data_IF_597334198738
#
_entry.id   IF_597334198738
#
_cell.length_a   1.000
_cell.length_b   1.000
_cell.length_c   1.000
_cell.angle_alpha   90.00
_cell.angle_beta   90.00
_cell.angle_gamma   90.00
#
_symmetry.space_group_name_H-M   'P 1'
#
loop_
_entity.id
_entity.type
_entity.pdbx_description
1 polymer ?
#
# COMPACT_ATOMS: atom_id res chain seq x y z
N UNK A 1 7.68 6.54 18.55
CA UNK A 1 8.24 4.98 18.58
C UNK A 1 7.34 4.13 17.99
N UNK A 2 7.75 2.73 16.56
CA UNK A 2 6.72 2.40 16.46
C UNK A 2 5.90 1.32 17.13
N UNK A 3 4.91 1.24 17.45
CA UNK A 3 3.82 0.12 18.38
C UNK A 3 3.03 -0.06 17.50
N UNK A 4 2.15 -1.02 17.81
CA UNK A 4 0.88 -1.95 17.33
C UNK A 4 0.06 -2.81 18.41
N UNK A 5 -1.11 -2.15 18.91
CA UNK A 5 -2.14 -2.82 20.24
C UNK A 5 -3.64 -3.11 19.68
N UNK A 6 -3.91 -4.18 19.94
CA UNK A 6 -4.95 -4.46 19.79
C UNK A 6 -6.41 -4.22 20.83
N UNK A 7 -7.08 -3.42 20.34
CA UNK A 7 -8.46 -2.54 21.12
C UNK A 7 -9.77 -3.37 21.47
N UNK A 8 -9.65 -4.37 20.18
CA UNK A 8 -11.64 -5.50 20.24
C UNK A 8 -11.09 -6.68 18.93
N UNK A 9 -11.46 -7.54 19.14
CA UNK A 9 -11.39 -8.51 18.48
C UNK A 9 -13.12 -9.16 17.96
N UNK A 10 -13.23 -9.44 16.58
CA UNK A 10 -14.53 -10.19 16.28
C UNK A 10 -14.31 -11.35 17.40
N UNK A 11 -15.82 -11.71 17.73
CA UNK A 11 -15.81 -13.11 18.46
C UNK A 11 -16.16 -14.37 17.45
N UNK A 12 -16.31 -14.26 16.24
CA UNK A 12 -16.27 -15.46 15.23
C UNK A 12 -15.42 -15.41 13.92
N UNK A 13 -14.38 -14.41 13.79
CA UNK A 13 -13.45 -14.57 12.53
C UNK A 13 -12.32 -14.08 13.48
N UNK A 14 -11.03 -13.57 12.49
CA UNK A 14 -9.64 -13.70 12.82
C UNK A 14 -9.20 -12.11 12.76
N UNK A 15 -10.92 -11.21 12.82
CA UNK A 15 -10.85 -9.71 12.70
C UNK A 15 -10.36 -9.34 13.67
N UNK A 16 -9.77 -7.82 13.73
CA UNK A 16 -9.43 -7.19 14.84
C UNK A 16 -9.19 -5.68 14.98
N UNK A 17 -9.62 -4.98 15.56
CA UNK A 17 -9.80 -3.60 15.73
C UNK A 17 -8.50 -3.00 16.78
N UNK A 18 -7.26 -2.87 15.66
CA UNK A 18 -5.98 -2.21 16.49
C UNK A 18 -5.70 -0.64 16.54
N UNK A 19 -4.40 -0.75 16.78
CA UNK A 19 -4.12 1.13 16.74
C UNK A 19 -2.36 1.26 16.22
N UNK A 20 -2.08 1.54 15.08
CA UNK A 20 -0.36 1.73 14.83
C UNK A 20 0.03 2.85 15.64
N UNK A 21 0.95 3.35 16.46
CA UNK A 21 1.34 4.54 16.19
C UNK A 21 2.43 5.00 15.72
N UNK A 22 2.95 5.86 15.49
CA UNK A 22 3.87 5.99 14.48
C UNK A 22 4.27 7.64 14.89
N UNK A 23 5.71 8.34 14.28
CA UNK A 23 6.19 9.48 14.81
C UNK A 23 5.23 10.64 13.85
N UNK A 24 4.87 10.35 12.66
CA UNK A 24 3.94 11.37 12.52
C UNK A 24 2.06 11.01 12.44
N UNK A 25 1.74 10.44 13.29
CA UNK A 25 0.31 10.00 14.07
C UNK A 25 -0.20 8.53 14.35
N UNK A 26 -1.55 8.26 14.24
CA UNK A 26 -2.12 7.11 14.83
C UNK A 26 -2.41 6.79 13.47
N UNK A 27 -2.84 5.07 13.40
CA UNK A 27 -3.30 4.85 12.60
C UNK A 27 -4.51 3.75 12.94
N UNK A 28 -5.81 3.36 13.15
CA UNK A 28 -6.47 2.92 13.67
C UNK A 28 -7.00 1.98 12.36
N UNK A 29 -6.80 0.60 12.78
CA UNK A 29 -6.94 -0.87 11.72
C UNK A 29 -7.85 -1.16 12.50
N UNK A 30 -9.01 -2.08 11.23
CA UNK A 30 -8.45 -2.17 9.87
C UNK A 30 -8.03 -0.82 8.79
N UNK A 31 -7.58 -0.90 8.00
CA UNK A 31 -7.28 0.74 7.47
C UNK A 31 -7.35 0.73 5.77
N UNK A 32 -7.71 1.52 5.10
CA UNK A 32 -7.26 1.29 3.43
C UNK A 32 -6.39 2.73 3.46
N UNK A 33 -4.89 2.01 2.62
CA UNK A 33 -3.92 3.55 1.92
C UNK A 33 -4.27 3.60 0.80
N UNK A 34 -5.04 4.94 0.58
CA UNK A 34 -4.94 5.70 -0.95
C UNK A 34 -3.53 5.41 -1.51
N UNK A 35 -3.27 5.18 -2.70
CA UNK A 35 -1.74 5.06 -3.16
C UNK A 35 -1.60 6.42 -4.04
N UNK A 36 -0.30 7.25 -3.21
CA UNK A 36 -0.14 8.31 -3.72
C UNK A 36 1.45 8.66 -4.95
N UNK A 37 1.54 7.24 -5.59
CA UNK A 37 2.62 7.05 -7.05
C UNK A 37 3.71 8.10 -6.66
N UNK A 38 3.53 9.37 -6.82
CA UNK A 38 4.49 10.17 -6.99
C UNK A 38 3.93 11.41 -5.68
N UNK A 39 3.86 10.58 -4.61
CA UNK A 39 3.62 11.42 -3.64
C UNK A 39 2.16 12.41 -3.32
N UNK A 40 1.16 12.21 -4.48
CA UNK A 40 -0.22 12.58 -4.47
C UNK A 40 -1.19 11.50 -5.09
N UNK A 41 -1.79 11.24 -4.27
CA UNK A 41 -3.19 10.45 -4.24
C UNK A 41 -3.74 11.35 -5.75
N UNK A 42 -3.69 10.26 -6.95
CA UNK A 42 -4.34 11.11 -8.12
C UNK A 42 -5.77 11.68 -8.45
N UNK A 43 -5.78 12.95 -8.39
CA UNK A 43 -6.59 14.38 -8.41
C UNK A 43 -7.35 14.43 -7.49
N UNK A 44 -6.41 14.38 -6.25
CA UNK A 44 -6.64 14.79 -4.98
C UNK A 44 -5.83 15.57 -4.31
N UNK A 45 -5.98 16.70 -3.57
CA UNK A 45 -5.14 17.50 -2.74
C UNK A 45 -4.81 16.62 -1.32
N UNK A 46 -4.12 17.48 -0.45
CA UNK A 46 -3.86 16.86 0.66
C UNK A 46 -4.81 17.03 1.83
N UNK A 47 -5.36 18.22 1.54
CA UNK A 47 -7.06 18.52 2.43
C UNK A 47 -7.97 17.70 1.50
N UNK A 48 -7.68 17.58 0.96
CA UNK A 48 -9.21 16.55 0.23
C UNK A 48 -8.96 15.11 1.19
N UNK A 49 -8.07 14.55 1.39
CA UNK A 49 -7.56 13.61 1.96
C UNK A 49 -7.80 13.24 3.23
N UNK A 50 -7.56 14.48 3.73
CA UNK A 50 -7.90 14.44 5.45
C UNK A 50 -9.07 14.76 5.38
N UNK A 51 -9.89 15.33 4.90
CA UNK A 51 -11.92 15.50 4.89
C UNK A 51 -12.28 14.25 4.80
N UNK A 52 -11.35 13.56 3.79
CA UNK A 52 -12.05 12.27 3.68
C UNK A 52 -11.78 11.12 4.65
N UNK A 53 -10.94 11.46 5.53
CA UNK A 53 -10.49 10.79 6.59
C UNK A 53 -9.30 9.84 6.65
N UNK A 54 -8.36 10.14 5.28
CA UNK A 54 -7.35 9.02 4.88
C UNK A 54 -6.43 9.12 6.28
N UNK A 55 -5.94 8.46 7.15
CA UNK A 55 -5.06 7.91 8.12
C UNK A 55 -3.49 8.14 7.45
N UNK A 56 -3.33 7.46 6.84
CA UNK A 56 -2.44 7.04 6.16
C UNK A 56 -2.07 6.93 4.32
N UNK A 57 -0.72 7.51 3.75
CA UNK A 57 -0.89 7.21 2.25
C UNK A 57 0.18 6.14 2.12
N UNK A 58 0.58 5.81 0.28
CA UNK A 58 1.66 4.93 -0.03
C UNK A 58 1.73 5.52 -0.70
N UNK A 59 2.75 5.55 -1.16
CA UNK A 59 4.04 6.52 -1.89
C UNK A 59 5.07 5.24 -2.58
N UNK A 60 5.29 5.45 -3.68
CA UNK A 60 6.30 4.29 -4.48
C UNK A 60 7.37 4.66 -4.55
N UNK A 61 8.66 4.15 -4.23
CA UNK A 61 10.07 4.24 -3.90
C UNK A 61 10.31 5.16 -5.34
N UNK A 62 10.18 3.51 -6.11
CA UNK A 62 11.04 3.69 -7.68
C UNK A 62 10.25 4.96 -8.13
N UNK A 63 9.32 5.30 -8.26
CA UNK A 63 8.95 6.65 -8.98
C UNK A 63 9.59 8.07 -8.43
N UNK A 64 9.41 7.65 -6.78
CA UNK A 64 10.06 9.21 -6.21
C UNK A 64 11.11 9.35 -6.20
N UNK A 65 12.31 7.62 -6.76
CA UNK A 65 14.37 8.28 -6.65
C UNK A 65 14.16 8.12 -8.02
N UNK A 66 13.53 7.85 -8.84
CA UNK A 66 13.82 8.75 -10.48
C UNK A 66 13.38 10.35 -10.50
N UNK A 67 12.43 10.58 -9.88
CA UNK A 67 11.77 11.70 -10.20
C UNK A 67 10.99 12.09 -8.95
N UNK A 68 11.15 13.41 -8.39
CA UNK A 68 12.55 13.92 -8.56
C UNK A 68 13.77 14.05 -7.58
N UNK A 69 13.78 12.68 -7.55
CA UNK A 69 15.42 12.23 -6.74
C UNK A 69 14.98 12.08 -5.08
N UNK A 70 15.39 10.84 -4.48
CA UNK A 70 15.14 10.80 -2.97
C UNK A 70 16.00 11.98 -2.31
N UNK A 71 17.47 12.31 -2.79
CA UNK A 71 17.96 13.15 -2.13
C UNK A 71 17.63 14.63 -2.39
N UNK A 72 16.76 15.06 -2.93
CA UNK A 72 16.20 16.01 -3.19
C UNK A 72 14.83 16.34 -1.99
N UNK A 73 14.49 15.04 -2.16
CA UNK A 73 13.30 15.09 -1.09
C UNK A 73 13.78 15.12 0.01
N UNK A 74 14.71 14.68 0.28
CA UNK A 74 15.72 14.36 1.74
C UNK A 74 16.02 16.39 2.45
N UNK A 75 16.88 16.81 1.33
CA UNK A 75 17.43 18.32 1.08
C UNK A 75 16.01 19.47 1.49
N UNK A 76 14.97 18.71 1.26
CA UNK A 76 13.36 19.57 1.03
C UNK A 76 12.80 19.87 2.67
N UNK A 77 13.36 18.49 3.62
CA UNK A 77 13.05 18.28 4.93
C UNK A 77 12.02 16.54 4.74
N UNK A 78 12.37 15.73 3.74
CA UNK A 78 11.53 14.81 3.82
C UNK A 78 10.61 14.78 2.92
N UNK A 79 9.56 13.34 2.88
CA UNK A 79 8.59 13.59 1.45
C UNK A 79 7.42 14.17 2.59
N UNK A 80 7.34 14.01 4.19
CA UNK A 80 5.67 14.72 4.82
C UNK A 80 6.06 16.21 4.37
N UNK A 81 6.97 17.04 4.29
CA UNK A 81 7.30 18.39 4.38
C UNK A 81 7.04 18.49 2.68
N UNK A 82 8.03 17.61 1.91
CA UNK A 82 8.07 17.80 0.42
C UNK A 82 6.37 18.00 -0.27
N UNK A 83 5.28 17.52 0.55
CA UNK A 83 4.25 17.02 -0.14
C UNK A 83 2.64 17.78 0.45
N UNK A 84 3.49 18.16 1.75
CA UNK A 84 2.72 19.27 3.03
C UNK A 84 1.49 17.86 3.13
N UNK A 85 1.68 16.82 3.78
CA UNK A 85 1.34 15.54 4.30
C UNK A 85 1.74 15.10 5.62
N UNK A 86 0.99 15.87 6.63
CA UNK A 86 1.24 15.83 7.97
C UNK A 86 1.12 14.48 8.69
N UNK A 87 0.47 12.91 7.84
CA UNK A 87 0.08 12.24 8.68
C UNK A 87 0.98 10.98 7.93
N UNK A 88 1.06 9.42 8.67
CA UNK A 88 1.80 8.69 8.62
C UNK A 88 1.46 8.52 6.89
N UNK A 89 3.14 7.84 6.38
CA UNK A 89 3.55 7.38 4.72
C UNK A 89 3.79 6.33 5.11
N UNK A 90 3.59 4.95 4.35
CA UNK A 90 3.96 3.78 4.05
C UNK A 90 5.39 4.10 2.54
N UNK A 91 6.27 3.93 2.44
CA UNK A 91 7.04 3.32 1.11
C UNK A 91 7.10 1.65 0.65
N UNK A 92 6.58 1.51 -0.64
CA UNK A 92 6.80 0.39 -0.81
C UNK A 92 8.58 0.27 -1.35
N UNK A 93 8.90 -1.17 -1.43
CA UNK A 93 10.37 -1.03 -1.69
C UNK A 93 10.67 -0.93 -3.19
N UNK A 94 10.37 -0.46 -3.82
CA UNK A 94 9.87 -0.15 -5.74
C UNK A 94 10.04 -1.68 -6.72
N UNK A 95 10.50 -3.44 -6.04
CA UNK A 95 10.47 -4.15 -6.79
C UNK A 95 9.89 -4.30 -7.48
N UNK A 96 7.93 -4.08 -7.31
CA UNK A 96 7.19 -4.78 -7.93
C UNK A 96 7.31 -3.72 -9.31
N UNK A 97 7.55 -1.96 -9.11
CA UNK A 97 7.69 -1.08 -10.43
C UNK A 97 8.87 -1.63 -11.41
N UNK A 98 10.14 -1.87 -10.98
CA UNK A 98 11.10 -2.12 -11.40
C UNK A 98 11.08 -3.59 -11.62
N UNK A 99 10.49 -4.29 -12.03
CA UNK A 99 9.88 -5.78 -12.03
C UNK A 99 8.56 -5.76 -13.25
N UNK A 100 8.02 -4.69 -13.28
CA UNK A 100 6.63 -4.53 -13.93
C UNK A 100 6.91 -3.40 -15.14
N UNK A 101 7.52 -2.20 -14.95
CA UNK A 101 7.79 -1.07 -15.73
C UNK A 101 9.71 -0.61 -16.34
N UNK A 102 10.12 -1.88 -15.70
CA UNK A 102 11.68 -1.70 -16.41
C UNK A 102 11.73 -2.65 -17.64
N UNK A 103 11.64 -2.22 -19.18
CA UNK A 103 11.43 -2.81 -20.50
C UNK A 103 13.34 -4.29 -19.76
N UNK A 104 14.21 -3.62 -19.59
CA UNK A 104 15.41 -4.13 -19.23
C UNK A 104 15.72 -4.05 -18.19
N UNK A 105 15.61 -5.00 -17.08
CA UNK A 105 15.95 -5.41 -15.95
C UNK A 105 16.80 -7.19 -15.38
N UNK A 106 17.81 -7.01 -14.88
CA UNK A 106 18.59 -8.51 -14.38
C UNK A 106 18.31 -8.18 -13.01
N UNK A 107 17.55 -9.15 -12.13
CA UNK A 107 17.76 -10.02 -11.05
C UNK A 107 18.89 -10.73 -10.50
N UNK A 108 19.72 -10.45 -10.13
CA UNK A 108 20.64 -11.52 -9.01
C UNK A 108 21.00 -11.35 -7.22
N UNK A 109 21.60 -12.06 -6.84
CA UNK A 109 21.74 -12.11 -5.53
C UNK A 109 21.84 -10.78 -4.63
N UNK A 110 22.78 -9.84 -5.94
CA UNK A 110 23.33 -8.56 -5.43
C UNK A 110 21.96 -7.78 -5.25
N UNK A 111 20.86 -7.38 -6.07
CA UNK A 111 19.85 -6.80 -6.40
C UNK A 111 19.39 -7.09 -7.79
N UNK A 112 18.37 -5.70 -7.91
CA UNK A 112 18.23 -5.65 -9.50
C UNK A 112 19.10 -4.42 -10.12
N UNK A 113 19.49 -4.58 -11.27
CA UNK A 113 20.08 -3.46 -12.25
C UNK A 113 18.67 -3.23 -13.25
N UNK A 114 18.12 -1.86 -13.33
CA UNK A 114 17.17 -1.47 -14.48
C UNK A 114 17.80 -0.54 -15.27
N UNK A 115 16.73 -0.17 -16.36
CA UNK A 115 16.93 1.44 -17.06
C UNK A 115 15.52 1.86 -16.75
N UNK A 116 15.91 3.31 -16.26
CA UNK A 116 14.50 3.93 -16.01
C UNK A 116 14.02 4.50 -17.81
N UNK A 117 12.59 3.92 -17.37
CA UNK A 117 11.56 4.50 -18.50
C UNK A 117 11.32 5.77 -18.30
N UNK A 118 11.89 6.48 -18.20
CA UNK A 118 12.18 8.28 -18.38
C UNK A 118 13.16 8.85 -18.98
N UNK A 119 14.50 8.24 -18.73
CA UNK A 119 15.71 8.51 -19.55
C UNK A 119 16.40 7.99 -20.06
N UNK A 120 16.46 6.16 -19.96
CA UNK A 120 16.86 5.11 -20.28
C UNK A 120 18.19 5.05 -19.54
N UNK A 121 18.50 6.15 -18.19
CA UNK A 121 19.40 5.58 -17.33
C UNK A 121 19.65 4.33 -16.47
N UNK A 122 21.08 3.81 -16.60
CA UNK A 122 20.68 2.42 -15.58
C UNK A 122 21.08 3.00 -14.36
N UNK A 123 20.34 2.00 -13.29
CA UNK A 123 20.27 2.31 -12.19
C UNK A 123 20.43 0.91 -11.55
N UNK A 124 20.96 0.70 -10.24
CA UNK A 124 20.59 -0.59 -9.47
C UNK A 124 20.26 -0.33 -8.32
N UNK A 125 19.37 -0.87 -7.52
CA UNK A 125 18.86 -1.44 -6.40
C UNK A 125 19.44 -2.32 -5.71
N UNK A 126 19.53 -2.43 -4.54
CA UNK A 126 20.28 -3.67 -3.96
C UNK A 126 19.33 -3.48 -2.60
N UNK A 127 19.00 -4.33 -1.82
CA UNK A 127 17.99 -4.26 -0.78
C UNK A 127 18.60 -3.56 0.88
N UNK A 128 19.87 -2.82 0.76
CA UNK A 128 20.36 -2.16 1.37
C UNK A 128 20.25 -0.36 0.93
N UNK A 129 20.29 -0.19 -0.51
CA UNK A 129 19.84 0.85 -1.00
C UNK A 129 18.00 1.20 -1.39
N UNK A 130 17.73 0.39 -1.68
CA UNK A 130 16.16 0.41 -1.29
C UNK A 130 15.31 0.89 0.19
N UNK A 131 16.42 0.29 1.25
CA UNK A 131 15.82 1.29 2.16
C UNK A 131 16.15 2.52 2.93
N UNK A 132 17.67 2.53 2.03
CA UNK A 132 18.30 3.80 2.32
C UNK A 132 17.61 4.98 1.56
N UNK A 133 17.02 4.55 0.63
CA UNK A 133 16.14 5.57 -0.28
C UNK A 133 14.68 5.72 0.11
N UNK A 134 14.36 4.88 1.62
CA UNK A 134 12.75 4.96 2.34
C UNK A 134 13.47 5.24 3.11
N UNK A 135 14.24 5.69 3.51
CA UNK A 135 14.59 6.78 4.90
C UNK A 135 15.41 8.03 4.49
N UNK A 136 15.66 8.27 3.24
CA UNK A 136 15.86 9.56 2.74
C UNK A 136 14.75 10.54 2.30
N UNK A 137 13.41 9.47 2.25
CA UNK A 137 12.27 10.04 1.89
C UNK A 137 11.77 10.49 3.09
N UNK A 138 11.63 10.01 4.51
CA UNK A 138 11.25 9.85 5.61
C UNK A 138 10.28 9.05 6.03
N UNK A 139 10.14 8.15 5.49
CA UNK A 139 9.00 6.85 5.82
C UNK A 139 8.78 6.78 7.16
N UNK A 140 7.38 6.65 7.40
CA UNK A 140 7.05 6.03 8.92
C UNK A 140 7.30 4.25 8.82
N UNK A 141 6.98 3.82 7.74
CA UNK A 141 6.96 2.34 7.17
C UNK A 141 7.31 2.06 6.00
N UNK A 142 8.49 0.96 6.13
CA UNK A 142 9.34 0.66 4.68
C UNK A 142 9.21 -0.34 4.41
N UNK A 143 9.54 -0.79 3.06
CA UNK A 143 8.73 -2.34 2.94
C UNK A 143 10.66 -2.49 2.29
N UNK A 144 11.03 -4.06 2.24
CA UNK A 144 12.26 -4.27 1.97
C UNK A 144 11.95 -4.86 0.63
N UNK A 145 13.00 -4.69 -0.30
CA UNK A 145 13.22 -5.39 -1.71
C UNK A 145 12.78 -6.80 -1.91
N UNK A 146 11.95 -6.69 -2.43
CA UNK A 146 11.68 -8.08 -3.10
C UNK A 146 10.98 -8.54 -4.63
N UNK A 147 11.23 -9.90 -4.38
CA UNK A 147 10.78 -10.79 -6.24
C UNK A 147 9.40 -11.18 -6.32
N UNK A 148 8.54 -10.06 -6.68
CA UNK A 148 7.20 -10.56 -7.26
C UNK A 148 7.45 -11.27 -8.21
N UNK A 149 7.02 -12.35 -8.45
CA UNK A 149 6.93 -13.83 -9.40
C UNK A 149 5.81 -13.05 -10.12
N UNK A 150 5.53 -13.22 -11.14
CA UNK A 150 4.36 -13.26 -12.57
C UNK A 150 3.10 -14.38 -11.90
N UNK A 151 2.42 -14.39 -12.90
CA UNK A 151 0.83 -15.50 -12.47
C UNK A 151 0.53 -15.84 -14.14
N UNK A 152 0.61 -17.17 -14.42
CA UNK A 152 1.21 -18.41 -13.80
C UNK A 152 2.76 -18.23 -13.58
N UNK A 153 3.25 -18.67 -12.44
CA UNK A 153 4.84 -19.25 -12.34
C UNK A 153 4.69 -20.76 -11.59
N UNK A 154 5.73 -21.42 -12.17
CA UNK A 154 6.13 -22.69 -11.61
C UNK A 154 6.75 -23.01 -10.19
N UNK A 155 6.19 -23.86 -9.60
CA UNK A 155 6.92 -24.35 -8.01
C UNK A 155 7.87 -23.91 -7.89
N UNK A 156 9.04 -24.49 -8.83
CA UNK A 156 10.37 -23.79 -8.70
C UNK A 156 10.91 -22.11 -8.95
N UNK A 157 10.28 -21.92 -9.86
CA UNK A 157 10.62 -20.23 -10.15
C UNK A 157 9.78 -19.75 -8.68
N UNK A 158 9.07 -20.15 -8.43
CA UNK A 158 8.12 -19.62 -7.10
C UNK A 158 8.88 -19.73 -5.83
N UNK A 159 9.68 -21.24 -6.07
CA UNK A 159 10.57 -21.11 -4.72
C UNK A 159 11.92 -20.42 -4.74
N UNK A 160 12.39 -20.10 -5.96
CA UNK A 160 13.75 -19.58 -6.10
C UNK A 160 13.49 -17.92 -5.74
N UNK A 161 12.23 -17.72 -6.49
CA UNK A 161 11.73 -16.35 -5.69
C UNK A 161 11.54 -15.86 -4.30
N UNK A 162 11.03 -16.57 -3.80
CA UNK A 162 10.69 -16.70 -2.44
C UNK A 162 11.87 -16.80 -1.60
N UNK A 163 12.83 -17.65 -1.78
CA UNK A 163 14.30 -17.61 -1.54
C UNK A 163 15.10 -16.61 -1.46
N UNK A 164 14.89 -16.25 -2.87
CA UNK A 164 16.33 -14.89 -2.74
C UNK A 164 15.44 -13.29 -2.05
N UNK A 165 13.95 -13.47 -2.13
CA UNK A 165 13.21 -12.18 -1.14
C UNK A 165 13.84 -12.48 0.09
N UNK A 166 13.79 -13.57 0.92
CA UNK A 166 14.02 -13.75 2.19
C UNK A 166 16.39 -13.50 2.19
N UNK A 167 16.49 -13.62 1.75
CA UNK A 167 18.31 -14.06 1.85
C UNK A 167 18.22 -12.07 1.71
N UNK A 168 17.48 -11.61 0.43
CA UNK A 168 17.21 -9.67 0.51
C UNK A 168 16.70 -9.39 2.35
N UNK A 169 15.33 -9.97 2.81
CA UNK A 169 14.82 -9.27 3.79
C UNK A 169 16.36 -9.07 4.64
N UNK A 170 16.88 -10.73 5.13
CA UNK A 170 18.09 -10.72 5.69
C UNK A 170 18.93 -9.50 5.99
N UNK A 171 19.56 -9.54 4.80
CA UNK A 171 20.15 -7.81 4.29
C UNK A 171 19.80 -7.08 4.74
N UNK A 172 18.53 -6.65 4.48
CA UNK A 172 17.48 -5.08 4.48
C UNK A 172 17.80 -5.34 6.54
N UNK A 173 17.37 -6.09 6.91
CA UNK A 173 17.20 -6.04 8.32
C UNK A 173 18.72 -6.20 8.86
N UNK A 174 19.72 -6.88 8.71
CA UNK A 174 21.13 -6.03 9.52
C UNK A 174 21.36 -5.18 9.01
N UNK A 175 20.91 -4.03 7.67
CA UNK A 175 21.33 -3.07 7.59
C UNK A 175 20.22 -2.11 8.45
N UNK A 176 19.50 -1.95 8.30
CA UNK A 176 18.67 -1.59 9.13
C UNK A 176 19.02 -1.25 10.65
N UNK A 177 19.26 -2.66 11.46
CA UNK A 177 20.03 -2.81 12.59
C UNK A 177 20.83 -1.97 12.63
N UNK A 178 21.75 -1.59 12.12
CA UNK A 178 23.33 -1.05 12.16
C UNK A 178 23.12 0.63 11.52
N UNK A 179 21.97 0.91 11.17
CA UNK A 179 21.83 2.35 11.44
C UNK A 179 20.56 3.13 12.14
N UNK A 180 20.09 2.30 12.74
CA UNK A 180 19.22 2.74 13.65
C UNK A 180 19.55 3.42 14.88
N UNK A 181 20.46 4.36 15.10
CA UNK A 181 20.40 5.10 16.54
C UNK A 181 20.84 6.78 16.04
N UNK A 182 20.64 7.64 17.00
CA UNK A 182 20.72 9.11 16.83
C UNK A 182 22.15 9.42 16.15
N UNK A 183 22.24 9.91 15.23
CA UNK A 183 23.39 10.70 13.80
C UNK A 183 23.80 9.40 13.53
N UNK A 184 23.47 8.01 13.29
CA UNK A 184 23.44 7.10 12.24
C UNK A 184 24.12 8.04 10.71
N UNK A 185 25.05 8.06 10.35
CA UNK A 185 25.08 8.67 9.11
C UNK A 185 25.16 7.31 8.11
N UNK A 186 23.98 7.96 7.00
CA UNK A 186 24.66 6.84 5.77
C UNK A 186 25.45 6.26 4.98
N UNK A 187 26.60 5.46 4.83
CA UNK A 187 27.44 5.58 4.11
C UNK A 187 27.07 4.61 2.77
N UNK A 188 27.15 5.58 2.10
CA UNK A 188 27.07 5.38 0.51
C UNK A 188 28.01 4.36 0.43
N UNK A 189 27.86 3.37 -0.30
CA UNK A 189 28.65 2.68 -0.85
C UNK A 189 28.90 3.21 -2.23
N UNK A 190 30.42 3.54 -2.55
CA UNK A 190 31.05 4.21 -3.69
C UNK A 190 30.35 3.66 -5.25
N UNK A 191 29.09 4.65 -5.61
CA UNK A 191 28.87 4.80 -6.73
C UNK A 191 29.01 6.58 -7.30
N UNK A 192 30.24 7.25 -6.44
CA UNK A 192 30.09 8.45 -6.65
C UNK A 192 29.03 9.48 -6.09
N UNK A 193 28.50 8.98 -5.33
CA UNK A 193 27.48 9.60 -4.28
C UNK A 193 27.88 10.16 -3.10
N UNK A 194 28.45 11.30 -2.89
CA UNK A 194 28.37 11.85 -1.27
C UNK A 194 27.38 11.38 -0.30
N UNK A 195 27.79 11.06 0.90
CA UNK A 195 26.87 10.82 2.04
C UNK A 195 25.98 11.81 2.52
N UNK A 196 24.46 11.27 2.35
CA UNK A 196 23.72 12.08 2.79
C UNK A 196 24.08 12.05 4.03
N UNK A 197 24.33 13.39 4.88
CA UNK A 197 23.83 13.85 6.05
C UNK A 197 22.34 13.73 6.43
N UNK A 198 21.59 13.46 6.82
CA UNK A 198 20.14 13.27 6.94
C UNK A 198 19.74 14.20 8.33
N UNK A 199 20.75 14.39 8.96
CA UNK A 199 20.64 15.91 9.80
C UNK A 199 19.82 15.68 11.38
N UNK A 200 19.69 15.77 12.02
CA UNK A 200 19.13 15.61 13.59
C UNK A 200 18.28 16.00 13.40
N UNK A 201 16.70 14.52 13.17
CA UNK A 201 15.84 14.41 12.99
C UNK A 201 15.01 12.97 12.17
N UNK A 202 15.51 12.36 11.17
CA UNK A 202 15.59 11.50 10.27
C UNK A 202 15.06 10.70 11.58
N UNK A 203 13.89 10.15 11.51
CA UNK A 203 13.33 8.95 12.39
C UNK A 203 13.56 7.56 11.44
N UNK A 204 13.73 6.37 11.88
CA UNK A 204 14.01 5.50 11.41
C UNK A 204 12.51 5.10 11.22
N UNK A 205 12.50 4.42 9.71
CA UNK A 205 11.05 3.66 9.93
C UNK A 205 10.97 2.27 10.36
N UNK A 206 9.81 1.83 10.41
CA UNK A 206 9.52 0.42 10.88
C UNK A 206 10.05 0.07 9.59
N UNK A 207 10.64 -1.39 9.45
CA UNK A 207 10.94 -2.42 8.63
C UNK A 207 9.67 -3.46 9.11
N UNK A 208 8.79 -3.48 7.91
CA UNK A 208 8.05 -4.52 7.87
C UNK A 208 8.73 -5.74 6.89
N UNK A 209 8.64 -7.03 7.24
CA UNK A 209 8.87 -7.91 6.63
C UNK A 209 8.00 -8.10 5.06
N UNK A 210 8.30 -9.39 4.08
CA UNK A 210 7.13 -9.86 3.00
C UNK A 210 7.12 -10.98 2.89
N UNK A 211 6.46 -11.57 2.93
CA UNK A 211 5.79 -13.19 2.34
C UNK A 211 5.38 -12.98 1.38
N UNK A 212 6.51 -13.86 0.20
CA UNK A 212 6.35 -14.09 -0.86
C UNK A 212 5.74 -15.73 -1.34
N UNK A 213 6.15 -16.67 -2.12
CA UNK A 213 5.61 -18.12 -2.08
C UNK A 213 4.87 -17.64 -3.61
N UNK A 214 4.95 -17.18 -4.32
CA UNK A 214 3.48 -17.50 -5.26
C UNK A 214 2.49 -17.83 -5.21
N UNK A 215 1.85 -18.94 -5.87
CA UNK A 215 0.31 -19.21 -5.32
C UNK A 215 0.83 -21.08 -4.72
N UNK A 216 1.43 -21.10 -4.30
CA UNK A 216 2.02 -22.65 -3.55
C UNK A 216 1.68 -22.25 -1.94
N UNK A 217 0.49 -23.34 -1.39
CA UNK A 217 0.15 -22.97 0.26
C UNK A 217 1.77 -23.30 0.96
N UNK A 218 2.64 -24.37 0.47
CA UNK A 218 4.21 -24.61 0.97
C UNK A 218 4.80 -23.75 1.35
N UNK A 219 5.49 -23.02 -0.24
CA UNK A 219 6.10 -22.27 0.03
C UNK A 219 5.54 -20.59 0.41
N UNK A 220 4.37 -20.54 0.38
CA UNK A 220 3.56 -19.12 1.34
C UNK A 220 3.91 -19.84 2.75
N UNK A 221 3.74 -21.04 3.20
CA UNK A 221 3.61 -21.23 4.59
C UNK A 221 5.36 -21.28 5.47
N UNK A 222 6.14 -21.40 4.52
CA UNK A 222 7.48 -21.51 4.70
C UNK A 222 8.35 -19.96 5.03
N UNK A 223 7.39 -19.89 3.83
CA UNK A 223 8.35 -17.68 3.87
C UNK A 223 7.87 -17.38 5.32
N UNK A 224 6.29 -17.40 5.19
CA UNK A 224 5.73 -17.04 6.63
C UNK A 224 6.64 -17.22 7.92
N UNK A 225 6.72 -18.52 7.94
CA UNK A 225 7.66 -18.93 9.27
C UNK A 225 9.09 -18.28 9.05
N UNK A 226 9.69 -17.62 8.08
CA UNK A 226 10.77 -17.61 7.77
C UNK A 226 10.78 -15.89 8.38
N UNK A 227 10.10 -15.54 7.60
CA UNK A 227 9.84 -14.08 7.78
C UNK A 227 9.17 -13.35 9.77
N UNK A 228 8.69 -14.36 9.94
CA UNK A 228 8.43 -14.34 11.86
C UNK A 228 9.34 -14.58 12.38
N UNK A 229 10.22 -15.38 12.31
CA UNK A 229 11.46 -15.53 12.36
C UNK A 229 12.47 -14.15 13.34
N UNK A 230 12.41 -13.32 12.08
CA UNK A 230 13.16 -11.50 12.16
C UNK A 230 12.42 -10.85 12.94
N UNK A 231 11.81 -10.94 13.65
CA UNK A 231 10.67 -10.36 14.80
C UNK A 231 10.60 -8.96 14.47
N UNK A 232 10.23 -8.22 13.49
CA UNK A 232 9.87 -7.17 12.45
C UNK A 232 8.66 -6.88 13.40
N UNK A 233 8.81 -5.64 13.15
CA UNK A 233 7.71 -4.36 13.76
C UNK A 233 6.11 -4.37 13.03
N UNK A 234 6.11 -5.19 11.49
CA UNK A 234 5.16 -5.56 10.95
C UNK A 234 5.34 -7.05 10.13
N UNK A 235 4.07 -6.98 9.40
CA UNK A 235 4.09 -8.09 8.11
C UNK A 235 3.21 -7.91 6.97
N UNK A 236 4.42 -7.96 5.61
CA UNK A 236 2.93 -8.05 4.79
C UNK A 236 3.53 -9.25 3.91
N UNK A 237 2.01 -9.28 3.58
CA UNK A 237 1.43 -10.68 2.62
C UNK A 237 1.68 -10.09 1.26
N UNK A 238 2.67 -10.33 0.31
CA UNK A 238 2.83 -10.01 -1.19
C UNK A 238 2.53 -11.06 -2.02
N UNK A 239 2.75 -10.45 -3.34
CA UNK A 239 2.65 -11.66 -4.86
C UNK A 239 1.16 -11.76 -5.09
N UNK A 240 -0.13 -11.55 -4.33
CA UNK A 240 -1.04 -12.38 -4.44
C UNK A 240 -1.61 -10.53 -5.46
N UNK A 241 -3.01 -11.01 -6.29
CA UNK A 241 -3.57 -10.39 -6.71
C UNK A 241 -3.21 -9.94 -8.09
N UNK A 242 -2.44 -10.40 -8.35
CA UNK A 242 -1.43 -10.81 -9.87
C UNK A 242 -2.42 -11.36 -10.95
N UNK A 243 -2.97 -11.99 -11.08
CA UNK A 243 -4.00 -12.65 -11.56
C UNK A 243 -4.70 -13.70 -11.59
N UNK A 244 -4.46 -14.21 -10.03
CA UNK A 244 -4.74 -15.28 -9.80
C UNK A 244 -6.42 -15.28 -9.54
N UNK A 245 -7.15 -16.63 -9.67
CA UNK A 245 -8.84 -16.66 -9.05
C UNK A 245 -8.91 -15.88 -7.17
N UNK A 246 -9.79 -15.49 -7.44
CA UNK A 246 -9.92 -15.01 -5.64
C UNK A 246 -10.10 -15.76 -4.48
N UNK A 247 -10.37 -17.20 -5.16
CA UNK A 247 -10.52 -18.38 -3.87
C UNK A 247 -9.14 -19.04 -3.74
N UNK A 248 -7.99 -18.87 -5.00
CA UNK A 248 -7.05 -18.78 -4.43
C UNK A 248 -6.07 -18.18 -3.63
N UNK A 249 -6.47 -16.76 -3.49
CA UNK A 249 -5.75 -15.84 -2.85
C UNK A 249 -6.20 -15.86 -1.05
N UNK A 250 -7.06 -16.40 -1.16
CA UNK A 250 -8.52 -16.82 0.20
C UNK A 250 -7.52 -18.10 1.15
N UNK A 251 -7.53 -18.97 -0.14
CA UNK A 251 -6.80 -20.49 0.29
C UNK A 251 -5.09 -19.89 0.87
N UNK A 252 -4.51 -19.04 0.12
CA UNK A 252 -2.92 -18.32 0.19
C UNK A 252 -2.89 -17.47 1.61
N UNK A 253 -4.04 -16.62 1.99
CA UNK A 253 -4.11 -16.32 3.26
C UNK A 253 -4.46 -17.00 4.60
N UNK A 254 -5.21 -18.21 4.22
CA UNK A 254 -5.77 -18.91 5.08
C UNK A 254 -3.96 -20.05 5.56
N UNK A 255 -3.73 -20.30 4.33
CA UNK A 255 -1.54 -20.71 5.18
C UNK A 255 -1.19 -19.55 5.44
N UNK A 256 -0.81 -18.54 5.38
CA UNK A 256 -0.23 -17.42 5.74
C UNK A 256 -0.08 -16.61 7.29
N UNK A 257 -1.27 -16.40 7.19
CA UNK A 257 -2.33 -15.76 8.60
C UNK A 257 -1.76 -16.68 9.78
N UNK A 258 -1.98 -17.51 10.07
CA UNK A 258 -2.04 -18.28 11.64
C UNK A 258 -0.24 -18.39 11.72
N UNK A 259 0.68 -17.80 10.92
CA UNK A 259 2.20 -18.22 11.03
C UNK A 259 2.56 -17.06 11.26
N UNK A 260 2.07 -15.70 11.48
CA UNK A 260 2.43 -14.61 11.40
C UNK A 260 2.07 -14.46 13.11
N UNK A 261 3.00 -13.24 13.57
CA UNK A 261 3.03 -13.07 15.21
C UNK A 261 1.84 -12.54 15.44
N UNK A 262 0.82 -12.32 16.36
CA UNK A 262 -0.56 -12.04 16.65
C UNK A 262 -0.48 -10.13 17.06
N UNK A 263 0.83 -10.08 17.35
CA UNK A 263 0.91 -8.93 18.04
C UNK A 263 1.20 -7.83 17.10
N UNK A 264 1.23 -8.38 15.89
CA UNK A 264 1.87 -7.24 14.77
C UNK A 264 0.79 -7.04 13.79
N UNK A 265 1.09 -5.84 13.00
CA UNK A 265 -0.09 -5.85 12.44
C UNK A 265 0.47 -6.23 10.85
N UNK A 266 -0.71 -6.59 10.07
CA UNK A 266 -0.60 -7.22 9.56
C UNK A 266 -1.12 -6.55 7.66
N UNK A 267 -0.12 -6.64 6.70
CA UNK A 267 -1.07 -6.01 5.41
C UNK A 267 -0.72 -6.74 4.31
N UNK A 268 -1.57 -6.74 3.74
CA UNK A 268 -2.15 -7.42 2.54
C UNK A 268 -1.77 -6.03 1.31
N UNK A 269 -1.07 -6.70 0.22
CA UNK A 269 -0.55 -5.57 -0.17
C UNK A 269 -1.46 -6.01 -2.27
N UNK A 270 -1.83 -4.44 -2.18
CA UNK A 270 -2.04 -4.38 -3.86
C UNK A 270 -3.72 -4.79 -3.93
N UNK A 271 -4.78 -5.36 -2.85
CA UNK A 271 -6.21 -5.62 -2.82
C UNK A 271 -6.82 -4.47 -2.05
N UNK A 272 -8.25 -4.78 -2.29
CA UNK A 272 -8.58 -5.58 -3.60
C UNK A 272 -9.82 -4.54 -3.93
N UNK A 273 -11.13 -5.60 -4.42
CA UNK A 273 -12.44 -4.73 -4.50
C UNK A 273 -13.00 -4.24 -3.40
N UNK A 274 -13.79 -3.55 -2.89
CA UNK A 274 -14.87 -3.09 -1.85
C UNK A 274 -15.94 -3.71 -1.53
N UNK A 275 -16.34 -5.11 -2.04
CA UNK A 275 -16.67 -6.08 -1.43
C UNK A 275 -16.33 -7.21 -1.19
N UNK A 276 -14.74 -7.14 -0.89
CA UNK A 276 -13.84 -7.66 -0.90
C UNK A 276 -13.37 -7.80 0.46
N UNK A 277 -13.05 -6.23 0.73
CA UNK A 277 -12.73 -5.89 2.07
C UNK A 277 -12.96 -6.57 3.20
N UNK A 278 -14.31 -6.60 3.36
CA UNK A 278 -14.56 -7.28 4.92
C UNK A 278 -14.12 -8.60 4.85
N UNK A 279 -13.90 -9.82 3.66
CA UNK A 279 -13.75 -10.89 3.91
C UNK A 279 -12.01 -10.61 4.52
N UNK A 280 -11.31 -9.70 3.50
CA UNK A 280 -10.17 -10.53 4.22
C UNK A 280 -9.77 -9.61 5.86
N UNK A 281 -10.60 -8.51 6.32
CA UNK A 281 -10.81 -8.13 7.21
C UNK A 281 -10.73 -9.41 8.04
N UNK A 282 -12.21 -10.15 8.22
CA UNK A 282 -12.42 -11.60 8.89
C UNK A 282 -11.25 -12.52 8.78
N UNK A 283 -9.99 -12.55 7.95
CA UNK A 283 -9.33 -13.29 7.64
C UNK A 283 -7.97 -12.77 8.91
N UNK A 284 -8.03 -11.64 9.11
CA UNK A 284 -6.62 -11.01 10.17
C UNK A 284 -5.90 -10.04 9.30
N UNK A 285 -6.67 -9.79 8.38
CA UNK A 285 -5.54 -8.49 7.39
C UNK A 285 -5.77 -7.16 8.08
N UNK A 286 -5.01 -6.24 8.86
CA UNK A 286 -4.89 -4.74 9.01
C UNK A 286 -5.17 -3.26 8.57
N UNK A 287 -3.98 -3.80 7.10
CA UNK A 287 -3.95 -3.03 5.84
C UNK A 287 -4.03 -3.34 5.02
N UNK A 288 -4.04 -2.49 4.22
CA UNK A 288 -4.76 -3.10 2.61
C UNK A 288 -3.91 -1.84 2.00
N UNK A 289 -4.09 -1.98 0.36
CA UNK A 289 -3.96 -0.44 -0.83
C UNK A 289 -4.24 -1.05 -1.71
N UNK A 290 -4.87 -0.28 -2.62
CA UNK A 290 -5.04 -0.74 -3.94
C UNK A 290 -5.27 0.73 -4.54
N UNK A 291 -4.70 0.44 -6.01
CA UNK A 291 -5.00 1.68 -7.21
C UNK A 291 -6.43 1.83 -7.64
N UNK A 292 -7.64 0.47 -7.02
CA UNK A 292 -8.60 0.60 -7.66
C UNK A 292 -9.33 1.87 -7.81
N UNK A 293 -9.31 2.34 -6.92
CA UNK A 293 -10.81 3.61 -6.08
C UNK A 293 -10.44 4.53 -7.40
N UNK A 294 -8.98 5.03 -7.53
CA UNK A 294 -8.44 6.24 -7.95
C UNK A 294 -8.11 5.70 -9.72
N UNK A 295 -7.92 4.70 -10.05
CA UNK A 295 -8.02 4.27 -11.34
C UNK A 295 -9.37 4.05 -12.10
N UNK A 296 -10.12 3.65 -11.18
CA UNK A 296 -11.91 3.20 -11.96
C UNK A 296 -12.50 4.62 -12.08
N UNK A 297 -12.47 5.47 -10.66
CA UNK A 297 -12.99 7.00 -10.90
C UNK A 297 -12.62 8.08 -12.18
N UNK A 298 -11.28 7.68 -12.31
CA UNK A 298 -10.47 8.43 -14.15
C UNK A 298 -10.76 7.60 -15.00
N UNK A 299 -11.37 6.40 -15.13
CA UNK A 299 -12.23 5.36 -16.28
C UNK A 299 -13.63 5.68 -16.23
N UNK A 300 -13.99 6.21 -15.49
CA UNK A 300 -15.75 6.85 -15.08
C UNK A 300 -16.44 5.82 -14.50
N UNK A 301 -15.55 4.50 -13.57
CA UNK A 301 -16.25 3.88 -12.88
C UNK A 301 -16.46 4.04 -11.48
N UNK A 302 -17.13 3.87 -10.91
CA UNK A 302 -18.06 4.76 -9.22
C UNK A 302 -18.43 3.32 -8.35
N UNK A 303 -17.70 3.50 -7.51
CA UNK A 303 -18.30 2.14 -6.31
C UNK A 303 -19.56 2.83 -5.80
N UNK A 304 -20.93 1.80 -5.23
CA UNK A 304 -21.70 2.32 -4.78
C UNK A 304 -22.13 0.97 -3.76
N UNK A 305 -23.64 1.81 -3.20
CA UNK A 305 -23.73 0.00 -1.98
C UNK A 305 -25.07 -0.32 -2.89
N UNK A 306 -25.08 -0.30 -4.71
CA UNK A 306 -25.81 -0.71 -5.46
C UNK A 306 -24.91 -1.21 -6.35
N UNK A 307 -23.52 -1.37 -6.27
CA UNK A 307 -22.51 -2.33 -6.91
C UNK A 307 -21.94 -1.12 -7.94
N UNK A 308 -21.07 -1.83 -9.60
CA UNK A 308 -20.67 -0.87 -10.10
C UNK A 308 -21.51 0.36 -10.84
N UNK A 309 -21.23 1.42 -10.75
CA UNK A 309 -21.69 3.08 -11.65
C UNK A 309 -21.01 2.75 -12.72
N UNK A 310 -21.01 2.95 -14.08
CA UNK A 310 -20.14 2.83 -14.87
C UNK A 310 -20.52 4.68 -15.90
N UNK A 311 -20.36 5.81 -15.55
CA UNK A 311 -20.98 6.97 -15.49
C UNK A 311 -21.48 7.64 -17.11
N UNK A 312 -20.87 6.54 -18.21
CA UNK A 312 -20.25 6.93 -19.33
C UNK A 312 -22.19 6.42 -19.89
N UNK A 313 -22.76 5.80 -19.33
CA UNK A 313 -24.01 4.96 -19.86
C UNK A 313 -24.98 5.86 -20.20
N UNK A 314 -25.74 5.94 -21.14
CA UNK A 314 -26.77 7.06 -22.07
C UNK A 314 -27.64 6.90 -20.71
N UNK A 315 -28.12 5.85 -20.49
CA UNK A 315 -29.40 6.01 -18.89
C UNK A 315 -28.91 7.06 -18.01
N UNK A 316 -28.01 7.27 -17.76
CA UNK A 316 -27.24 8.84 -17.14
C UNK A 316 -27.49 10.25 -17.53
N UNK A 317 -27.88 10.11 -18.85
CA UNK A 317 -27.65 11.31 -19.21
C UNK A 317 -28.63 12.50 -18.44
N UNK A 318 -29.87 12.06 -18.25
CA UNK A 318 -30.89 12.74 -17.15
C UNK A 318 -31.20 12.42 -16.16
N UNK A 319 -30.28 11.94 -15.66
CA UNK A 319 -30.47 10.97 -13.95
C UNK A 319 -29.99 11.92 -12.92
N UNK A 320 -30.85 12.73 -11.99
CA UNK A 320 -30.69 13.93 -11.26
C UNK A 320 -29.92 12.99 -10.20
N UNK A 321 -30.46 11.58 -9.64
CA UNK A 321 -29.95 11.51 -8.57
C UNK A 321 -28.14 11.27 -8.36
N UNK A 322 -28.00 10.94 -6.93
CA UNK A 322 -26.58 11.23 -6.81
C UNK A 322 -25.82 10.15 -7.09
N UNK A 323 -25.01 10.01 -7.32
CA UNK A 323 -23.83 8.71 -7.70
C UNK A 323 -24.50 7.73 -6.81
N UNK A 324 -24.56 7.74 -5.39
CA UNK A 324 -24.95 7.11 -4.06
C UNK A 324 -25.71 7.42 -3.39
N UNK A 325 -27.76 6.80 -3.01
CA UNK A 325 -28.27 7.80 -2.21
C UNK A 325 -27.97 7.79 -1.00
N UNK A 326 -27.23 6.63 -0.67
CA UNK A 326 -26.94 6.07 0.70
C UNK A 326 -25.69 6.43 1.19
N UNK A 327 -24.94 7.06 0.09
CA UNK A 327 -23.36 7.81 0.46
C UNK A 327 -23.05 8.74 1.14
N UNK A 328 -22.90 9.50 2.33
CA UNK A 328 -22.40 10.78 2.50
C UNK A 328 -21.35 11.58 2.37
N UNK A 329 -21.15 11.64 1.41
CA UNK A 329 -19.69 12.13 0.80
C UNK A 329 -19.87 13.18 0.01
N UNK A 330 -19.67 14.69 0.08
CA UNK A 330 -18.96 15.44 -1.03
C UNK A 330 -20.08 15.93 -2.44
N UNK A 331 -19.32 14.29 -2.74
CA UNK A 331 -20.16 14.59 -4.15
C UNK A 331 -21.46 14.15 -4.00
N UNK A 332 -21.60 12.64 -3.15
CA UNK A 332 -23.31 12.28 -3.46
C UNK A 332 -24.70 13.55 -3.13
N UNK A 333 -23.66 14.50 -1.87
CA UNK A 333 -24.91 15.45 -1.36
C UNK A 333 -24.76 16.72 -2.50
N UNK A 334 -24.07 16.98 -3.71
CA UNK A 334 -23.86 17.89 -4.26
C UNK A 334 -24.13 17.68 -5.91
N UNK A 335 -23.67 16.47 -6.29
CA UNK A 335 -23.71 16.26 -8.08
C UNK A 335 -24.39 15.14 -8.19
N UNK A 336 -25.13 15.21 -9.44
CA UNK A 336 -26.34 14.30 -10.09
C UNK A 336 -25.11 13.37 -11.11
N UNK A 337 -25.61 12.33 -11.14
CA UNK A 337 -25.38 11.17 -12.12
C UNK A 337 -25.08 11.92 -13.63
N UNK A 338 -25.92 13.42 -14.33
CA UNK A 338 -26.28 13.34 -15.32
C UNK A 338 -24.87 14.67 -15.62
N UNK A 339 -24.89 15.21 -14.41
CA UNK A 339 -23.36 16.33 -14.31
C UNK A 339 -22.01 15.52 -14.13
N UNK A 340 -22.03 14.25 -13.47
CA UNK A 340 -20.61 13.66 -13.69
C UNK A 340 -20.80 12.88 -15.15
N UNK A 341 -21.61 12.50 -15.56
CA UNK A 341 -21.77 12.06 -17.25
C UNK A 341 -20.82 13.22 -17.87
N UNK A 342 -21.83 14.42 -17.98
CA UNK A 342 -21.29 15.22 -18.88
C UNK A 342 -19.79 15.72 -18.56
N UNK A 343 -19.64 15.87 -17.15
CA UNK A 343 -18.33 16.17 -17.21
C UNK A 343 -16.97 15.20 -17.83
N UNK A 344 -17.18 13.93 -17.24
CA UNK A 344 -16.60 13.09 -17.92
C UNK A 344 -16.67 12.33 -19.37
N UNK A 345 -17.73 13.04 -20.16
CA UNK A 345 -17.82 12.73 -21.68
C UNK A 345 -17.27 14.15 -22.16
N UNK A 346 -17.42 15.18 -21.58
CA UNK A 346 -16.21 16.54 -22.30
C UNK A 346 -14.74 16.15 -21.89
N UNK A 347 -14.60 15.35 -21.20
CA UNK A 347 -13.03 15.13 -20.76
C UNK A 347 -12.57 16.37 -19.73
N UNK A 348 -13.61 16.72 -18.99
CA UNK A 348 -13.00 17.65 -18.03
C UNK A 348 -12.36 17.20 -16.93
N UNK A 349 -11.06 17.67 -16.28
CA UNK A 349 -10.11 17.33 -15.90
C UNK A 349 -11.00 17.53 -13.84
N UNK A 350 -12.17 18.19 -13.97
CA UNK A 350 -13.15 17.66 -12.70
C UNK A 350 -13.91 16.49 -12.17
N UNK A 351 -14.09 15.62 -13.30
CA UNK A 351 -14.66 14.46 -13.37
C UNK A 351 -13.56 13.55 -12.73
N UNK A 352 -12.30 13.57 -13.20
CA UNK A 352 -11.75 12.71 -12.01
C UNK A 352 -11.12 13.14 -10.69
N UNK A 353 -11.24 13.91 -10.61
CA UNK A 353 -11.75 14.86 -9.18
C UNK A 353 -12.69 14.33 -8.21
N UNK A 354 -13.87 14.92 -8.53
CA UNK A 354 -14.89 13.87 -8.14
C UNK A 354 -15.37 12.69 -8.12
N UNK A 355 -14.90 12.27 -9.48
CA UNK A 355 -15.01 10.46 -9.43
C UNK A 355 -14.30 9.49 -8.33
N UNK A 356 -12.69 10.64 -7.84
CA UNK A 356 -11.84 9.86 -6.99
C UNK A 356 -12.37 10.63 -5.42
N UNK A 357 -12.99 11.22 -5.13
CA UNK A 357 -13.50 11.81 -3.98
C UNK A 357 -14.46 10.65 -3.72
N UNK A 358 -15.36 10.39 -4.18
CA UNK A 358 -16.38 9.57 -4.34
C UNK A 358 -15.68 8.42 -3.96
N UNK A 359 -15.21 7.67 -4.97
CA UNK A 359 -14.65 6.38 -4.49
C UNK A 359 -13.37 6.26 -3.53
N UNK A 360 -12.77 7.23 -3.26
CA UNK A 360 -12.17 7.23 -1.81
C UNK A 360 -13.00 7.22 -0.16
N UNK A 361 -13.86 8.04 -0.44
CA UNK A 361 -14.93 8.27 0.08
C UNK A 361 -15.60 6.60 0.77
N UNK A 362 -16.12 6.26 -0.59
CA UNK A 362 -16.49 4.86 -0.38
C UNK A 362 -15.95 4.24 0.12
N UNK A 363 -14.58 3.24 -0.30
CA UNK A 363 -13.41 2.89 1.00
C UNK A 363 -13.20 3.03 2.22
N UNK A 364 -12.75 4.09 2.09
CA UNK A 364 -12.48 4.94 3.65
C UNK A 364 -13.68 4.39 4.42
N UNK A 365 -14.96 4.95 4.15
CA UNK A 365 -16.19 4.70 5.11
C UNK A 365 -16.48 3.05 5.43
N UNK A 366 -16.14 2.34 3.82
CA UNK A 366 -16.46 1.06 4.56
C UNK A 366 -15.56 0.38 5.13
N UNK A 367 -13.95 0.69 5.12
CA UNK A 367 -13.19 0.07 6.45
C UNK A 367 -13.80 0.55 8.01
N UNK A 368 -13.86 1.88 8.00
CA UNK A 368 -14.42 2.77 9.18
C UNK A 368 -16.06 1.85 9.55
N UNK A 369 -16.65 1.57 8.89
CA UNK A 369 -17.95 1.03 9.67
C UNK A 369 -17.40 -0.77 9.52
N UNK A 370 -16.22 -1.40 9.07
CA UNK A 370 -15.92 -2.80 9.48
C UNK A 370 -15.52 -2.65 10.86
N UNK A 371 -14.39 -1.45 11.02
CA UNK A 371 -13.59 -1.05 12.51
C UNK A 371 -14.97 -0.93 13.41
N UNK A 372 -15.92 -0.27 13.04
CA UNK A 372 -17.06 0.23 14.42
C UNK A 372 -17.63 -1.40 14.19
N UNK A 373 -18.12 -2.14 13.41
CA UNK A 373 -18.70 -3.28 13.97
C UNK A 373 -18.00 -4.11 15.09
N UNK A 374 -16.47 -4.72 14.56
CA UNK A 374 -15.76 -4.84 15.37
C UNK A 374 -15.75 -4.61 16.88
N UNK A 375 -15.22 -3.38 17.19
CA UNK A 375 -15.27 -2.37 18.20
C UNK A 375 -16.42 -2.18 19.26
N UNK A 376 -17.45 -3.04 18.43
CA UNK A 376 -19.19 -2.61 19.24
C UNK A 376 -19.84 -4.44 19.10
N UNK A 377 -18.82 -5.34 18.69
CA UNK A 377 -18.34 -6.75 19.06
C UNK A 377 -19.75 -7.49 17.94
N UNK A 378 -19.90 -6.77 17.04
CA UNK A 378 -20.82 -7.61 15.92
C UNK A 378 -19.80 -7.96 14.28
N UNK A 379 -20.01 -8.97 14.52
CA UNK A 379 -19.68 -10.16 13.99
C UNK A 379 -19.73 -9.73 12.67
N UNK A 380 -18.38 -9.93 11.64
CA UNK A 380 -18.11 -9.55 10.16
C UNK A 380 -19.02 -10.69 9.49
N UNK A 381 -19.07 -12.00 10.11
CA UNK A 381 -19.94 -13.01 9.22
C UNK A 381 -21.45 -11.89 8.82
N UNK A 382 -22.09 -11.54 9.70
CA UNK A 382 -22.97 -11.04 9.09
C UNK A 382 -22.82 -9.86 8.51
N UNK A 383 -22.10 -8.90 8.50
CA UNK A 383 -21.47 -7.47 8.46
C UNK A 383 -22.21 -7.37 6.81
N UNK A 384 -22.83 -6.52 6.35
CA UNK A 384 -23.45 -6.15 5.27
C UNK A 384 -23.13 -4.63 4.52
N UNK A 385 -22.17 -4.10 3.44
CA UNK A 385 -22.37 -2.83 2.75
C UNK A 385 -23.41 -2.09 2.83
#
# INVERSE_FOLDING_TARGET
>A
MFSFEIIATDPETRARAGRIHTPHGTIDTPVFMPVGTLGTVKGLTQEMLEELGAQIILCNTYHLYLRPGHERIAELGGLHRFISWPRPILTDSGGFQVLSLAPLRRVSEEGVVFRSHLDGSQHSFTPETALDVQRALGSDIAMPLDECTEYPAGHERARQSMELTARWLERTRRHWSKVQGPGSKVQGQECGAATLDLGPGTLDPALFGIVQGGTYPDLRAESARRTAEMDLPGYAIGGLSVGEPRSLTWELLEAVEPRLPRLRPRYLMGVGLPEELPQYVAMGVDMMDCVLPTRNARNGMLFTSEGRLVIRHSRYAGDARPPDERCGCPVCRRYSRAYLRHLFLSGELLSSVLNTVHNLHFYLDTMRKIRQAIVVGTSLKSFRM
#
